data_IF_350708263998
#
_entry.id   IF_350708263998
#
_cell.length_a   1.000
_cell.length_b   1.000
_cell.length_c   1.000
_cell.angle_alpha   90.00
_cell.angle_beta   90.00
_cell.angle_gamma   90.00
#
_symmetry.space_group_name_H-M   'P 1'
#
loop_
_entity.id
_entity.type
_entity.pdbx_description
1 polymer ?
#
# COMPACT_ATOMS: atom_id res chain seq x y z
N UNK A 1 -20.72 -60.42 3.83
CA UNK A 1 -20.49 -59.39 3.71
C UNK A 1 -19.06 -59.05 3.88
N UNK A 2 -17.96 -58.57 3.04
CA UNK A 2 -17.12 -58.47 3.27
C UNK A 2 -16.79 -56.92 3.22
N UNK A 3 -17.11 -55.81 4.33
CA UNK A 3 -16.90 -55.32 4.79
C UNK A 3 -15.26 -54.73 4.00
N UNK A 4 -14.95 -53.78 3.13
CA UNK A 4 -13.73 -52.97 2.37
C UNK A 4 -12.53 -52.66 3.62
N UNK A 5 -11.76 -52.55 4.11
CA UNK A 5 -10.71 -52.44 5.06
C UNK A 5 -9.81 -51.24 4.34
N UNK A 6 -10.97 -50.12 3.31
CA UNK A 6 -9.61 -49.48 2.84
C UNK A 6 -9.16 -48.90 4.07
N UNK A 7 -7.93 -48.02 3.73
CA UNK A 7 -6.89 -47.30 4.78
C UNK A 7 -7.76 -45.73 4.46
N UNK A 8 -7.66 -44.97 5.68
CA UNK A 8 -7.96 -43.69 5.79
C UNK A 8 -7.39 -43.11 4.71
N UNK A 9 -6.50 -43.54 4.45
CA UNK A 9 -5.43 -42.66 3.11
C UNK A 9 -6.32 -42.81 1.58
N UNK A 10 -6.58 -44.31 1.30
CA UNK A 10 -7.41 -44.23 0.53
C UNK A 10 -8.66 -43.67 0.21
N UNK A 11 -9.44 -43.65 1.34
CA UNK A 11 -10.90 -42.55 1.15
C UNK A 11 -10.77 -41.41 1.13
N UNK A 12 -9.30 -40.75 2.13
CA UNK A 12 -9.55 -39.48 1.69
C UNK A 12 -8.50 -38.86 -0.08
N UNK A 13 -7.63 -40.00 -0.23
CA UNK A 13 -8.01 -40.16 -1.75
C UNK A 13 -9.07 -39.70 -2.69
N UNK A 14 -9.68 -40.55 -2.89
CA UNK A 14 -11.24 -40.66 -3.63
C UNK A 14 -12.06 -39.35 -3.47
N UNK A 15 -12.12 -38.92 -2.84
CA UNK A 15 -12.73 -38.11 -1.61
C UNK A 15 -12.00 -37.08 -2.52
N UNK A 16 -10.85 -36.90 -2.17
CA UNK A 16 -9.81 -35.42 -2.40
C UNK A 16 -10.12 -35.02 -4.31
N UNK A 17 -10.31 -36.42 -5.19
CA UNK A 17 -10.06 -35.90 -6.44
C UNK A 17 -11.97 -35.33 -7.23
N UNK A 18 -12.71 -35.92 -6.47
CA UNK A 18 -13.82 -35.32 -6.75
C UNK A 18 -14.01 -33.62 -7.03
N UNK A 19 -13.92 -33.05 -5.63
CA UNK A 19 -13.55 -31.23 -5.88
C UNK A 19 -12.09 -31.36 -5.93
N UNK A 20 -11.09 -31.57 -6.25
CA UNK A 20 -9.82 -31.04 -6.48
C UNK A 20 -9.36 -30.22 -5.26
N UNK A 21 -9.72 -31.04 -3.92
CA UNK A 21 -9.27 -30.13 -3.20
C UNK A 21 -8.20 -31.07 -2.30
N UNK A 22 -6.92 -31.33 -1.63
CA UNK A 22 -5.86 -31.91 -1.25
C UNK A 22 -6.45 -32.90 0.01
N UNK A 23 -6.21 -33.93 0.00
CA UNK A 23 -6.73 -34.83 1.17
C UNK A 23 -6.17 -34.57 2.09
N UNK A 24 -5.28 -33.92 2.60
CA UNK A 24 -5.19 -33.04 4.22
C UNK A 24 -6.18 -32.34 4.45
N UNK A 25 -6.39 -31.28 3.17
CA UNK A 25 -7.69 -30.53 3.60
C UNK A 25 -9.00 -30.75 3.71
N UNK A 26 -9.24 -32.11 3.46
CA UNK A 26 -10.54 -32.89 3.04
C UNK A 26 -10.96 -33.43 4.96
N UNK A 27 -9.60 -34.17 5.42
CA UNK A 27 -8.69 -34.78 6.59
C UNK A 27 -9.31 -32.93 8.02
N UNK A 28 -8.82 -32.03 7.19
CA UNK A 28 -8.77 -30.87 8.45
C UNK A 28 -10.90 -30.75 8.50
N UNK A 29 -11.04 -30.68 7.26
CA UNK A 29 -12.66 -30.00 7.01
C UNK A 29 -13.22 -30.95 8.10
N UNK A 30 -12.85 -31.88 7.98
CA UNK A 30 -14.02 -33.33 8.65
C UNK A 30 -13.56 -33.34 10.17
N UNK A 31 -12.46 -33.22 10.56
CA UNK A 31 -11.95 -32.74 11.84
C UNK A 31 -12.85 -31.35 12.49
N UNK A 32 -12.49 -30.68 11.73
CA UNK A 32 -13.69 -29.54 12.00
C UNK A 32 -14.86 -29.21 11.93
N UNK A 33 -15.99 -30.01 11.35
CA UNK A 33 -17.08 -30.33 11.19
C UNK A 33 -17.66 -31.49 12.27
N UNK A 34 -16.50 -32.37 12.82
CA UNK A 34 -16.77 -33.14 13.71
C UNK A 34 -16.77 -32.37 15.26
N UNK A 35 -16.26 -31.26 14.87
CA UNK A 35 -16.03 -29.85 16.03
C UNK A 35 -16.93 -29.26 16.10
N UNK A 36 -17.92 -28.65 15.54
CA UNK A 36 -19.18 -28.34 15.33
C UNK A 36 -19.61 -27.59 13.97
N UNK A 37 -20.75 -26.58 13.70
CA UNK A 37 -20.79 -26.41 12.39
C UNK A 37 -19.77 -25.30 11.92
N UNK A 38 -19.44 -25.64 10.25
CA UNK A 38 -18.88 -24.91 9.92
C UNK A 38 -18.92 -23.88 9.35
N UNK A 39 -18.78 -22.77 10.19
CA UNK A 39 -18.98 -21.03 9.54
C UNK A 39 -18.01 -20.81 8.54
N UNK A 40 -18.07 -20.95 7.24
CA UNK A 40 -17.43 -19.89 6.57
C UNK A 40 -17.29 -18.50 6.73
N UNK A 41 -16.13 -18.04 7.11
CA UNK A 41 -15.77 -16.41 7.57
C UNK A 41 -16.61 -15.85 6.92
N UNK A 42 -17.40 -14.91 7.34
CA UNK A 42 -18.32 -13.60 7.03
C UNK A 42 -17.18 -13.28 5.96
N UNK A 43 -17.11 -13.30 4.67
CA UNK A 43 -16.85 -12.15 3.53
C UNK A 43 -17.21 -10.71 3.86
N UNK A 44 -16.49 -9.84 4.79
CA UNK A 44 -16.38 -8.35 4.87
C UNK A 44 -16.53 -8.12 3.50
N UNK A 45 -17.74 -7.60 3.31
CA UNK A 45 -17.93 -7.20 1.77
C UNK A 45 -17.34 -5.97 1.91
N UNK A 46 -16.20 -5.76 0.58
CA UNK A 46 -15.47 -4.25 0.39
C UNK A 46 -16.06 -3.57 0.53
N UNK A 47 -16.13 -2.85 1.16
CA UNK A 47 -17.04 -1.68 1.41
C UNK A 47 -16.53 -0.51 0.53
N UNK A 48 -16.95 -0.63 -0.61
CA UNK A 48 -16.56 0.80 -1.65
C UNK A 48 -16.69 2.41 -1.16
N UNK A 49 -17.65 2.34 -0.63
CA UNK A 49 -17.81 3.78 0.43
C UNK A 49 -16.79 4.02 1.66
N UNK A 50 -16.11 2.69 2.21
CA UNK A 50 -15.05 2.23 3.35
C UNK A 50 -13.97 2.22 1.97
N UNK A 51 -14.11 2.52 0.93
CA UNK A 51 -12.63 2.64 0.57
C UNK A 51 -11.24 3.50 1.07
N UNK A 52 -10.75 3.08 1.34
CA UNK A 52 -9.56 3.85 2.08
C UNK A 52 -8.71 4.23 1.01
N UNK A 53 -9.05 4.12 0.12
CA UNK A 53 -8.44 4.90 -1.64
C UNK A 53 -8.57 6.14 -0.98
N UNK A 54 -7.78 6.88 -0.77
CA UNK A 54 -7.52 8.49 0.13
C UNK A 54 -7.95 9.44 -1.17
N UNK A 55 -7.93 9.26 -2.51
CA UNK A 55 -9.08 10.31 -3.62
C UNK A 55 -10.36 10.54 -2.67
N UNK A 56 -10.94 9.83 -1.96
CA UNK A 56 -11.63 10.09 -1.19
C UNK A 56 -12.30 10.90 0.12
N UNK A 57 -10.86 10.47 0.70
CA UNK A 57 -10.48 11.33 1.91
C UNK A 57 -10.07 12.71 1.92
N UNK A 58 -9.43 13.11 0.89
CA UNK A 58 -8.69 14.89 0.50
C UNK A 58 -9.23 15.54 -0.69
N UNK A 59 -10.16 16.36 -0.54
CA UNK A 59 -10.05 17.30 -1.91
C UNK A 59 -9.29 17.68 -2.42
N UNK A 60 -9.30 17.53 -3.75
CA UNK A 60 -8.77 18.10 -5.43
C UNK A 60 -7.63 19.13 -4.51
N UNK A 61 -8.60 20.45 -3.97
CA UNK A 61 -7.93 21.61 -3.15
C UNK A 61 -6.58 21.30 -2.01
N UNK A 62 -7.01 20.46 -1.28
CA UNK A 62 -6.09 19.93 -0.49
C UNK A 62 -4.96 19.04 -1.26
N UNK A 63 -5.03 18.51 -2.40
CA UNK A 63 -3.97 17.89 -2.63
C UNK A 63 -3.05 19.20 -3.68
N UNK A 64 -3.74 19.55 -4.13
CA UNK A 64 -2.65 20.86 -5.04
C UNK A 64 -2.25 21.43 -3.60
N UNK A 65 -2.92 22.07 -2.82
CA UNK A 65 -2.19 23.05 -1.96
C UNK A 65 -0.72 22.46 -1.39
N UNK A 66 -0.62 21.04 -1.07
CA UNK A 66 0.44 20.42 -0.50
C UNK A 66 1.70 20.44 -1.33
N UNK A 67 0.95 20.10 -2.82
CA UNK A 67 1.75 19.83 -4.05
C UNK A 67 2.66 21.23 -4.27
N UNK A 68 1.85 22.44 -4.03
CA UNK A 68 2.56 23.65 -4.12
C UNK A 68 3.48 23.97 -3.22
N UNK A 69 3.11 23.77 -1.80
CA UNK A 69 3.91 23.41 -0.58
C UNK A 69 5.39 22.49 -0.77
N UNK A 70 5.11 21.37 -1.57
CA UNK A 70 6.60 20.64 -1.95
C UNK A 70 7.32 21.02 -2.76
N UNK A 71 6.82 21.74 -4.10
CA UNK A 71 7.64 22.32 -4.95
C UNK A 71 7.93 23.41 -4.83
N UNK A 72 7.53 24.51 -3.64
CA UNK A 72 8.10 25.53 -3.13
C UNK A 72 9.27 25.67 -2.63
N UNK A 73 9.40 24.03 -1.99
CA UNK A 73 10.49 23.70 -1.06
C UNK A 73 11.54 23.60 -2.39
N UNK A 74 11.36 23.00 -3.44
CA UNK A 74 12.81 22.51 -4.31
C UNK A 74 12.99 23.73 -5.44
N UNK A 75 11.80 24.85 -5.34
CA UNK A 75 11.93 26.23 -5.79
C UNK A 75 13.21 27.10 -4.84
N UNK A 76 13.41 26.28 -3.71
CA UNK A 76 14.05 27.16 -2.63
C UNK A 76 15.42 26.01 -2.61
N UNK A 77 15.71 25.39 -3.83
CA UNK A 77 16.71 24.45 -3.44
C UNK A 77 16.60 23.40 -2.30
N UNK A 78 15.73 23.48 -1.89
CA UNK A 78 15.68 22.60 -0.06
C UNK A 78 15.38 21.17 -0.60
N UNK A 79 16.16 20.08 0.01
CA UNK A 79 15.51 18.92 -0.27
C UNK A 79 14.36 18.62 0.68
N UNK A 80 13.25 18.60 0.22
CA UNK A 80 11.80 18.43 0.66
C UNK A 80 12.17 16.94 1.57
N UNK A 81 12.29 16.74 2.44
CA UNK A 81 12.38 15.77 3.45
C UNK A 81 10.77 15.16 3.67
N UNK A 82 10.33 14.02 4.24
CA UNK A 82 8.79 14.14 4.91
C UNK A 82 8.68 14.83 6.04
N UNK A 83 9.76 15.04 7.11
CA UNK A 83 9.50 15.72 8.36
C UNK A 83 9.42 17.60 7.75
N UNK A 84 10.12 18.24 6.99
CA UNK A 84 9.98 19.41 6.49
C UNK A 84 8.84 19.85 5.67
N UNK A 85 8.16 18.90 4.98
CA UNK A 85 6.90 18.74 4.34
C UNK A 85 5.72 18.80 5.04
N UNK A 86 6.04 17.88 6.08
CA UNK A 86 5.07 17.56 7.11
C UNK A 86 4.73 19.13 8.24
N UNK A 87 5.94 19.39 8.37
CA UNK A 87 5.82 20.87 9.54
C UNK A 87 5.25 22.22 8.59
N UNK A 88 5.75 22.37 7.33
CA UNK A 88 5.13 22.79 6.58
C UNK A 88 3.36 23.13 6.45
N UNK A 89 3.35 21.89 6.37
CA UNK A 89 1.91 21.67 6.13
C UNK A 89 0.86 21.60 7.34
N UNK A 90 1.87 21.13 8.52
CA UNK A 90 0.93 21.46 9.70
C UNK A 90 0.77 22.80 10.42
N UNK A 91 1.85 23.95 9.63
CA UNK A 91 2.02 25.14 9.93
C UNK A 91 1.23 26.46 8.98
N UNK A 92 0.87 25.45 8.23
CA UNK A 92 -0.88 26.46 7.61
C UNK A 92 -1.99 25.77 8.05
N UNK A 93 -2.72 27.07 8.32
CA UNK A 93 -3.57 26.51 9.20
C UNK A 93 -4.79 26.78 8.22
N UNK A 94 -4.84 26.30 6.92
CA UNK A 94 -5.40 26.11 5.61
C UNK A 94 -5.85 24.58 5.60
N UNK A 95 -4.49 24.04 5.89
CA UNK A 95 -4.29 22.56 6.21
C UNK A 95 -4.65 22.20 6.61
N UNK A 96 -4.88 20.23 6.71
CA UNK A 96 -5.44 19.43 7.77
C UNK A 96 -4.21 18.73 8.58
N UNK A 97 -4.16 18.83 9.44
CA UNK A 97 -2.71 18.41 10.54
C UNK A 97 -2.66 16.70 9.65
N UNK A 98 -1.73 16.51 9.12
CA UNK A 98 -1.21 15.19 8.78
C UNK A 98 -0.43 14.50 10.05
N UNK A 99 -0.43 13.27 10.47
CA UNK A 99 0.53 12.31 10.76
C UNK A 99 1.84 12.18 10.02
N UNK A 100 2.73 11.87 10.40
CA UNK A 100 3.75 11.48 9.44
C UNK A 100 3.95 10.24 8.29
N UNK A 101 3.08 9.16 9.09
CA UNK A 101 2.36 8.20 8.57
C UNK A 101 1.45 8.06 7.45
N UNK A 102 0.15 9.23 7.56
CA UNK A 102 -0.54 9.20 6.85
C UNK A 102 0.24 10.29 5.91
N UNK A 103 0.89 11.24 6.05
CA UNK A 103 2.06 11.97 4.83
C UNK A 103 2.62 11.61 3.91
N UNK A 104 3.12 10.58 4.39
CA UNK A 104 4.25 9.26 3.35
C UNK A 104 2.95 9.16 2.95
N UNK A 105 1.88 7.78 3.09
CA UNK A 105 1.18 7.23 2.74
C UNK A 105 0.34 8.17 1.49
N UNK A 106 0.26 9.65 1.98
CA UNK A 106 -0.24 10.43 0.67
C UNK A 106 0.96 10.75 -0.34
N UNK A 107 1.78 11.10 -0.04
CA UNK A 107 2.41 11.18 -1.35
C UNK A 107 2.89 10.06 -2.08
N UNK A 108 2.85 8.27 -1.25
CA UNK A 108 3.29 7.54 -2.03
C UNK A 108 2.11 7.14 -3.03
N UNK A 109 1.07 7.72 -2.92
CA UNK A 109 -0.43 7.85 -4.04
C UNK A 109 -0.24 8.53 -5.47
N UNK A 110 0.16 9.82 -4.80
CA UNK A 110 0.31 10.63 -6.22
C UNK A 110 1.16 10.22 -6.81
N UNK A 111 1.55 10.03 -8.16
CA UNK A 111 1.87 9.08 -8.68
C UNK A 111 3.74 10.05 -9.11
N UNK A 112 3.43 11.63 -9.20
CA UNK A 112 4.09 12.49 -9.40
C UNK A 112 5.28 13.16 -8.38
N UNK A 113 4.81 12.07 -7.16
CA UNK A 113 5.50 12.38 -5.54
C UNK A 113 6.47 10.72 -5.83
N UNK A 114 6.47 9.88 -6.55
CA UNK A 114 7.78 9.20 -7.05
C UNK A 114 9.05 9.66 -6.86
N UNK A 115 9.10 11.10 -7.05
CA UNK A 115 10.10 12.14 -7.02
C UNK A 115 10.70 12.10 -5.69
N UNK A 116 10.01 11.98 -4.45
CA UNK A 116 10.28 12.01 -2.91
C UNK A 116 11.26 10.51 -3.05
N UNK A 117 10.36 9.47 -3.40
CA UNK A 117 11.20 8.08 -3.17
C UNK A 117 12.15 7.86 -3.74
N UNK A 118 12.25 8.61 -5.10
CA UNK A 118 13.56 8.77 -6.19
C UNK A 118 14.78 9.51 -5.66
N UNK A 119 14.09 10.32 -4.89
CA UNK A 119 15.24 11.36 -4.11
C UNK A 119 16.18 10.71 -3.23
N UNK A 120 14.93 9.87 -2.47
CA UNK A 120 15.21 9.09 -0.85
C UNK A 120 16.14 7.95 -1.48
N UNK A 121 16.22 7.37 -2.94
CA UNK A 121 16.43 6.22 -2.81
C UNK A 121 18.04 7.09 -3.85
N UNK A 122 18.18 8.00 -4.78
CA UNK A 122 19.15 8.32 -5.56
C UNK A 122 20.14 8.96 -3.89
N UNK A 123 19.56 9.59 -2.85
CA UNK A 123 20.48 10.54 -1.83
C UNK A 123 21.26 8.85 -1.37
N UNK A 124 20.28 7.88 -0.61
CA UNK A 124 20.75 6.68 -0.53
C UNK A 124 21.89 5.99 -0.97
N UNK A 125 21.97 6.48 -2.68
CA UNK A 125 23.05 5.82 -3.96
C UNK A 125 24.00 6.38 -3.52
N UNK A 126 23.87 7.21 -3.78
CA UNK A 126 25.43 8.42 -4.19
C UNK A 126 25.81 8.83 -2.50
N UNK A 127 27.13 8.38 -1.80
CA UNK A 127 27.65 9.06 -1.06
C UNK A 127 28.43 10.31 -1.79
N UNK A 128 28.66 10.39 -2.64
CA UNK A 128 29.78 11.78 -3.43
C UNK A 128 29.36 12.25 -4.70
N UNK A 129 28.09 12.28 -5.64
CA UNK A 129 27.44 12.87 -6.13
C UNK A 129 27.05 14.23 -5.64
N UNK A 130 27.45 15.71 -5.96
CA UNK A 130 27.29 16.59 -5.80
C UNK A 130 25.70 17.21 -5.81
N UNK A 131 24.85 17.36 -4.99
CA UNK A 131 23.47 17.40 -4.63
C UNK A 131 23.11 18.64 -5.92
N UNK A 132 23.99 19.35 -6.38
CA UNK A 132 23.89 20.61 -7.80
C UNK A 132 22.94 19.50 -8.80
N UNK A 133 23.91 18.45 -9.22
CA UNK A 133 23.64 17.76 -10.58
C UNK A 133 22.04 17.16 -10.53
N UNK A 134 21.66 16.14 -9.45
CA UNK A 134 20.81 15.59 -9.52
C UNK A 134 19.11 16.69 -9.35
N UNK A 135 19.72 18.13 -8.63
CA UNK A 135 18.15 19.07 -8.78
C UNK A 135 18.07 19.91 -10.28
N UNK A 136 19.33 20.13 -10.90
CA UNK A 136 19.24 20.17 -12.23
C UNK A 136 18.41 19.21 -13.73
N UNK A 137 18.76 17.84 -13.79
CA UNK A 137 18.27 16.97 -13.98
C UNK A 137 16.80 17.28 -13.65
N UNK A 138 15.98 17.36 -12.64
CA UNK A 138 15.00 17.12 -11.84
C UNK A 138 13.93 18.69 -11.98
N UNK A 139 14.69 20.00 -12.33
CA UNK A 139 13.92 21.06 -13.06
C UNK A 139 13.86 20.60 -14.37
N UNK A 140 14.13 20.09 -14.95
CA UNK A 140 13.82 20.22 -16.31
C UNK A 140 12.68 19.03 -16.95
N UNK A 141 12.57 17.91 -15.77
CA UNK A 141 11.32 17.07 -15.81
C UNK A 141 10.43 17.52 -15.13
N UNK A 142 10.68 18.11 -14.42
CA UNK A 142 9.08 19.10 -13.48
C UNK A 142 8.79 20.16 -14.08
N UNK A 143 9.73 20.73 -14.98
CA UNK A 143 8.85 22.11 -16.38
C UNK A 143 8.39 21.35 -17.51
N UNK A 144 8.64 19.87 -17.58
CA UNK A 144 8.06 19.20 -19.08
C UNK A 144 6.88 18.43 -18.30
N UNK A 145 6.38 18.69 -17.15
CA UNK A 145 4.51 18.25 -16.54
C UNK A 145 4.00 18.87 -16.35
N UNK A 146 4.64 20.35 -16.67
CA UNK A 146 3.07 21.72 -16.57
C UNK A 146 3.17 22.16 -17.96
#
# INVERSE_FOLDING_TARGET
MRFPAKCVQEVLSVVSENPGVSPHTVAKLKAECLRGNLVSPKRRPRDVTISSTRTVKHDSFTVHAIRLKVQSMYAKREIPTLDSVRKAVNEDDDLPKFTKTALLCFLALSHEYQMIRYLHKVLRATPQCSAKVGFKLFRQKLNALL
#
